data_IF_140539944262
#
_entry.id   IF_140539944262
#
_cell.length_a   1.000
_cell.length_b   1.000
_cell.length_c   1.000
_cell.angle_alpha   90.00
_cell.angle_beta   90.00
_cell.angle_gamma   90.00
#
_symmetry.space_group_name_H-M   'P 1'
#
loop_
_entity.id
_entity.type
_entity.pdbx_description
1 polymer ?
#
# COMPACT_ATOMS: atom_id res chain seq x y z
N UNK A 1 9.69 4.36 6.03
CA UNK A 1 9.45 3.53 4.78
C UNK A 1 7.98 3.39 4.38
N UNK A 2 7.19 2.87 4.87
CA UNK A 2 5.80 2.82 4.08
C UNK A 2 5.08 3.26 4.02
N UNK A 3 5.17 5.31 4.70
CA UNK A 3 4.44 5.68 3.92
C UNK A 3 3.95 6.76 2.83
N UNK A 4 5.53 6.47 2.01
CA UNK A 4 5.48 6.68 0.86
C UNK A 4 4.60 5.69 -0.04
N UNK A 5 5.06 4.15 0.21
CA UNK A 5 4.29 2.95 -0.42
C UNK A 5 2.61 3.47 -0.16
N UNK A 6 2.12 3.64 0.80
CA UNK A 6 1.14 4.13 1.27
C UNK A 6 0.23 5.29 0.65
N UNK A 7 0.81 6.49 0.69
CA UNK A 7 0.62 7.90 -0.52
C UNK A 7 0.35 7.08 -2.08
N UNK A 8 1.64 6.39 -2.14
CA UNK A 8 1.76 5.63 -3.78
C UNK A 8 0.63 4.81 -4.12
N UNK A 9 0.38 3.61 -3.18
CA UNK A 9 -0.45 2.86 -3.50
C UNK A 9 -2.41 3.98 -3.66
N UNK A 10 -2.35 5.13 -2.88
CA UNK A 10 -3.49 5.60 -2.58
C UNK A 10 -3.90 6.41 -4.46
N UNK A 11 -2.54 7.19 -4.26
CA UNK A 11 -2.90 7.87 -5.94
C UNK A 11 -2.80 7.20 -6.62
N UNK A 12 -2.62 5.93 -7.40
CA UNK A 12 -3.06 4.95 -8.17
C UNK A 12 -4.22 4.22 -8.19
N UNK A 13 -4.58 4.54 -6.98
CA UNK A 13 -6.49 3.56 -6.89
C UNK A 13 -6.91 4.80 -7.21
N UNK A 14 -7.03 6.15 -6.50
CA UNK A 14 -7.90 7.41 -6.63
C UNK A 14 -7.87 7.52 -8.49
N UNK A 15 -6.59 7.64 -8.85
CA UNK A 15 -6.30 8.51 -10.28
C UNK A 15 -7.26 7.16 -11.43
N UNK A 16 -7.17 5.60 -10.89
CA UNK A 16 -7.55 4.46 -11.53
C UNK A 16 -9.27 5.01 -11.30
N UNK A 17 -9.81 5.06 -10.61
CA UNK A 17 -11.51 5.54 -9.92
C UNK A 17 -11.72 6.54 -10.68
N UNK A 18 -10.98 7.99 -10.82
CA UNK A 18 -10.93 8.86 -11.50
C UNK A 18 -11.42 8.72 -13.34
N UNK A 19 -10.62 8.03 -13.74
CA UNK A 19 -10.40 7.91 -15.08
C UNK A 19 -11.67 6.79 -15.70
N UNK A 20 -11.98 6.03 -14.49
CA UNK A 20 -13.21 5.20 -14.94
C UNK A 20 -14.27 5.93 -14.66
N UNK A 21 -14.50 6.82 -13.77
CA UNK A 21 -15.74 7.32 -13.67
C UNK A 21 -15.68 8.85 -14.70
N UNK A 22 -14.61 9.02 -15.62
CA UNK A 22 -14.65 9.77 -16.46
C UNK A 22 -15.19 9.49 -17.34
N UNK A 23 -14.62 8.10 -18.11
CA UNK A 23 -15.26 7.56 -19.04
C UNK A 23 -16.33 6.79 -18.79
N UNK A 24 -17.16 6.39 -17.43
CA UNK A 24 -18.23 6.10 -17.74
C UNK A 24 -18.73 6.50 -16.40
N UNK A 25 -19.23 7.85 -17.05
CA UNK A 25 -20.21 8.71 -15.76
C UNK A 25 -21.53 7.83 -15.24
N UNK A 26 -22.28 6.89 -15.54
CA UNK A 26 -23.40 6.14 -14.91
C UNK A 26 -23.02 4.53 -14.11
N UNK A 27 -21.66 4.34 -13.93
CA UNK A 27 -20.90 3.35 -12.83
C UNK A 27 -21.87 3.35 -11.87
N UNK A 28 -22.48 2.53 -11.35
CA UNK A 28 -22.95 1.67 -10.10
C UNK A 28 -21.93 2.19 -8.64
N UNK A 29 -22.37 2.54 -7.53
CA UNK A 29 -21.05 2.20 -6.48
C UNK A 29 -20.24 1.46 -6.73
N UNK A 30 -21.16 0.33 -6.13
CA UNK A 30 -20.65 -1.25 -6.04
C UNK A 30 -19.61 -1.76 -7.01
N UNK A 31 -20.17 -0.96 -8.16
CA UNK A 31 -18.80 -1.70 -9.49
C UNK A 31 -17.79 -1.08 -9.32
N UNK A 32 -17.47 0.51 -8.54
CA UNK A 32 -17.11 1.77 -8.92
C UNK A 32 -15.64 1.72 -8.23
N UNK A 33 -16.23 0.89 -6.55
CA UNK A 33 -15.06 0.34 -5.37
C UNK A 33 -14.76 -0.99 -5.92
N UNK A 34 -15.52 -1.57 -6.21
CA UNK A 34 -14.52 -2.92 -6.78
C UNK A 34 -13.72 -2.83 -7.61
N UNK A 35 -14.07 -2.09 -9.07
CA UNK A 35 -13.06 -2.29 -9.57
C UNK A 35 -11.60 -1.36 -8.80
N UNK A 36 -11.62 -0.43 -8.10
CA UNK A 36 -10.46 -0.03 -7.37
C UNK A 36 -10.23 -0.57 -6.66
N UNK A 37 -10.44 -1.36 -6.06
CA UNK A 37 -10.11 -2.37 -5.14
C UNK A 37 -8.84 -3.56 -5.34
N UNK A 38 -10.01 -3.75 -7.02
CA UNK A 38 -9.36 -4.56 -8.20
C UNK A 38 -7.71 -4.31 -8.71
N UNK A 39 -7.57 -2.92 -9.20
CA UNK A 39 -6.55 -1.97 -9.40
C UNK A 39 -6.03 -2.06 -7.64
N UNK A 40 -5.64 -1.73 -6.92
CA UNK A 40 -5.63 -2.09 -5.60
C UNK A 40 -5.01 -2.80 -5.28
N UNK A 41 -5.19 -3.81 -5.36
CA UNK A 41 -4.80 -5.58 -5.36
C UNK A 41 -3.46 -5.55 -6.14
N UNK A 42 -4.15 -5.09 -7.55
CA UNK A 42 -2.40 -5.67 -8.32
C UNK A 42 -1.30 -4.93 -8.09
N UNK A 43 -1.41 -3.48 -7.29
CA UNK A 43 -0.44 -2.54 -7.57
C UNK A 43 -0.16 -3.00 -6.13
N UNK A 44 -0.72 -3.00 -4.57
CA UNK A 44 -0.17 -3.72 -3.57
C UNK A 44 0.60 -5.37 -3.59
N UNK A 45 0.17 -5.99 -4.99
CA UNK A 45 1.12 -7.08 -5.09
C UNK A 45 2.68 -6.63 -5.10
N UNK A 46 2.65 -5.91 -6.38
CA UNK A 46 4.12 -5.33 -7.05
C UNK A 46 4.74 -4.19 -5.87
N UNK A 47 4.06 -3.48 -5.39
CA UNK A 47 4.62 -2.79 -3.67
C UNK A 47 5.37 -3.67 -2.66
N UNK A 48 4.65 -4.75 -2.72
CA UNK A 48 4.90 -5.81 -1.33
C UNK A 48 6.65 -6.25 -1.93
N UNK A 49 6.36 -6.83 -2.98
CA UNK A 49 7.58 -7.72 -3.26
C UNK A 49 8.97 -6.13 -3.03
N UNK A 50 8.65 -5.20 -3.78
CA UNK A 50 10.01 -4.31 -3.33
C UNK A 50 9.61 -3.80 -1.94
N UNK A 51 9.06 -3.79 -1.30
CA UNK A 51 8.73 -3.76 0.20
C UNK A 51 9.53 -5.08 0.92
N UNK A 52 9.25 -5.94 0.86
CA UNK A 52 9.98 -7.42 1.04
C UNK A 52 11.05 -7.20 0.79
N UNK A 53 11.60 -6.82 -0.42
CA UNK A 53 13.39 -6.45 -0.85
C UNK A 53 14.30 -5.68 0.00
N UNK A 54 13.21 -4.67 0.23
CA UNK A 54 13.89 -3.13 0.97
C UNK A 54 14.15 -3.64 2.58
N UNK A 55 13.47 -4.21 2.89
CA UNK A 55 13.04 -4.97 4.44
C UNK A 55 14.25 -5.54 4.64
N UNK A 56 14.08 -6.76 3.92
CA UNK A 56 15.04 -7.64 3.84
C UNK A 56 16.99 -7.53 3.81
N UNK A 57 16.75 -6.38 2.96
CA UNK A 57 17.95 -5.75 2.65
C UNK A 57 18.49 -5.07 3.38
N UNK A 58 17.43 -4.23 4.40
CA UNK A 58 17.76 -3.11 5.13
C UNK A 58 18.49 -4.33 6.76
N UNK A 59 17.85 -5.35 6.88
CA UNK A 59 17.86 -6.09 7.75
C UNK A 59 19.42 -7.00 7.92
N UNK A 60 20.19 -6.98 6.62
CA UNK A 60 21.27 -8.21 6.18
C UNK A 60 22.27 -7.99 7.35
N UNK A 61 22.35 -6.58 7.58
CA UNK A 61 24.14 -6.43 8.82
C UNK A 61 23.91 -6.58 9.58
N UNK A 62 22.45 -6.78 10.38
CA UNK A 62 21.83 -7.13 11.73
C UNK A 62 21.97 -8.78 11.58
N UNK A 63 21.46 -9.41 10.59
CA UNK A 63 21.93 -11.10 10.92
C UNK A 63 23.27 -11.47 10.41
N UNK A 64 23.56 -10.64 9.92
CA UNK A 64 25.58 -10.70 9.83
C UNK A 64 26.20 -10.34 11.31
N UNK A 65 25.66 -9.79 12.26
CA UNK A 65 26.09 -9.48 13.24
C UNK A 65 25.44 -10.69 14.30
N UNK A 66 24.83 -11.34 13.59
CA UNK A 66 24.30 -12.38 14.67
C UNK A 66 24.96 -13.64 14.46
N UNK A 67 25.50 -14.04 13.05
CA UNK A 67 26.13 -15.03 12.56
C UNK A 67 27.46 -15.27 13.03
N UNK A 68 28.12 -13.42 13.66
CA UNK A 68 29.19 -13.47 14.16
C UNK A 68 29.43 -13.80 15.58
N UNK A 69 28.28 -13.31 16.25
CA UNK A 69 28.03 -13.69 17.55
C UNK A 69 28.18 -15.27 18.18
N UNK A 70 27.56 -16.19 17.49
CA UNK A 70 26.98 -17.50 17.72
C UNK A 70 25.43 -17.55 18.62
N UNK A 71 24.88 -16.21 18.80
CA UNK A 71 23.56 -16.72 19.55
C UNK A 71 22.66 -17.14 19.26
N UNK A 72 21.99 -18.05 20.58
CA UNK A 72 20.98 -18.89 19.71
C UNK A 72 19.54 -18.30 19.77
N UNK A 73 19.32 -18.27 18.52
CA UNK A 73 18.21 -17.72 17.82
C UNK A 73 17.25 -17.61 18.84
N UNK A 74 16.72 -18.44 20.09
CA UNK A 74 15.74 -18.43 20.88
C UNK A 74 15.83 -16.78 21.57
N UNK A 75 17.53 -16.72 22.23
CA UNK A 75 17.35 -15.34 22.57
C UNK A 75 17.38 -14.05 22.12
N UNK A 76 17.46 -14.33 20.64
CA UNK A 76 17.35 -13.23 19.75
C UNK A 76 16.18 -12.72 19.44
N UNK A 77 15.32 -13.97 19.41
CA UNK A 77 13.85 -13.16 19.21
C UNK A 77 13.13 -12.58 20.37
N UNK A 78 13.45 -13.07 22.07
CA UNK A 78 13.51 -12.18 22.87
C UNK A 78 14.29 -11.34 23.33
N UNK A 79 14.64 -10.65 22.09
CA UNK A 79 15.55 -9.46 22.28
C UNK A 79 14.42 -8.12 21.90
N UNK A 80 14.20 -7.49 22.73
CA UNK A 80 13.14 -6.11 22.96
C UNK A 80 13.27 -5.96 21.52
N UNK A 81 14.42 -5.12 21.14
CA UNK A 81 14.92 -4.10 19.39
C UNK A 81 14.10 -5.63 18.41
N UNK A 82 14.40 -6.68 18.45
CA UNK A 82 14.04 -7.66 17.76
C UNK A 82 12.71 -7.47 17.63
N UNK A 83 11.90 -7.81 18.47
CA UNK A 83 10.38 -8.08 18.68
C UNK A 83 10.00 -6.53 18.72
N UNK A 84 10.70 -5.53 18.65
CA UNK A 84 9.67 -4.40 18.04
C UNK A 84 9.66 -4.03 16.58
N UNK A 85 10.84 -4.58 15.83
CA UNK A 85 11.26 -4.45 14.85
C UNK A 85 10.26 -5.50 13.93
N UNK A 86 10.45 -6.15 14.01
CA UNK A 86 8.95 -7.72 13.65
C UNK A 86 7.18 -6.71 13.62
N UNK A 87 6.94 -6.35 14.96
CA UNK A 87 5.70 -5.46 15.16
C UNK A 87 6.07 -4.58 13.97
N UNK A 88 6.93 -3.75 14.43
CA UNK A 88 6.87 -2.92 13.25
C UNK A 88 6.46 -2.99 11.55
N UNK A 89 7.41 -4.13 11.16
CA UNK A 89 7.23 -4.85 9.69
C UNK A 89 5.84 -5.12 9.78
N UNK A 90 5.13 -5.86 10.66
CA UNK A 90 4.20 -6.41 10.53
C UNK A 90 2.89 -5.12 10.26
N UNK A 91 3.18 -3.99 11.41
CA UNK A 91 2.25 -3.34 11.52
C UNK A 91 2.07 -2.41 10.12
N UNK A 92 3.26 -2.25 9.66
CA UNK A 92 3.46 -1.44 8.05
C UNK A 92 2.97 -2.15 6.70
N UNK A 93 3.03 -3.20 7.17
CA UNK A 93 2.60 -4.19 6.26
C UNK A 93 0.71 -4.14 6.21
N UNK A 94 0.44 -4.38 6.89
CA UNK A 94 -0.76 -3.95 7.52
C UNK A 94 -1.66 -2.81 6.89
N UNK A 95 -0.79 -1.82 7.68
CA UNK A 95 -1.07 -0.01 6.54
C UNK A 95 -1.06 -0.66 5.31
N UNK A 96 -0.32 -0.92 4.44
CA UNK A 96 -0.29 -0.48 3.38
C UNK A 96 -1.48 -1.73 2.38
N UNK A 97 -1.75 -2.64 3.02
CA UNK A 97 -2.91 -3.48 3.05
C UNK A 97 -4.40 -2.93 3.02
N UNK A 98 -4.19 -2.17 3.94
CA UNK A 98 -5.55 -1.53 4.75
C UNK A 98 -5.87 -0.08 3.46
N UNK A 99 -4.63 0.56 2.87
CA UNK A 99 -5.31 1.25 2.05
C UNK A 99 -5.85 0.86 1.01
N UNK A 100 -5.63 -0.10 0.62
CA UNK A 100 -6.89 -0.51 -0.96
C UNK A 100 -7.84 -0.39 -0.62
N UNK A 101 -8.03 -0.66 0.44
CA UNK A 101 -10.58 -0.70 0.84
C UNK A 101 -10.43 0.20 1.08
N UNK A 102 -9.59 1.50 1.71
CA UNK A 102 -10.05 2.59 2.46
C UNK A 102 -10.06 3.34 1.95
N UNK A 103 -9.10 3.84 0.26
CA UNK A 103 -9.25 4.77 -0.45
C UNK A 103 -10.22 4.66 -1.94
N UNK A 104 -10.53 2.94 -1.39
CA UNK A 104 -11.13 3.03 -3.35
C UNK A 104 -12.88 3.31 -2.19
N UNK A 105 -13.38 2.86 -1.14
CA UNK A 105 -14.32 3.51 -0.08
C UNK A 105 -14.75 4.97 -0.46
N UNK A 106 -13.62 5.56 0.08
CA UNK A 106 -13.63 7.34 -0.11
C UNK A 106 -13.52 7.85 -1.68
N UNK A 107 -12.68 7.13 -2.46
CA UNK A 107 -12.71 7.58 -3.86
C UNK A 107 -14.67 7.64 -4.28
N UNK A 108 -14.74 6.41 -4.43
CA UNK A 108 -15.98 6.15 -4.44
C UNK A 108 -17.68 6.88 -3.87
N UNK A 109 -17.47 7.17 -2.68
CA UNK A 109 -18.20 8.02 -1.94
C UNK A 109 -17.92 9.61 -2.74
N UNK A 110 -16.54 9.89 -2.81
CA UNK A 110 -16.39 11.41 -3.00
C UNK A 110 -16.80 11.60 -4.78
N UNK A 111 -16.35 10.32 -5.72
CA UNK A 111 -16.85 10.75 -7.10
C UNK A 111 -18.17 10.39 -7.13
N UNK A 112 -18.95 10.03 -6.07
CA UNK A 112 -20.51 9.63 -6.57
C UNK A 112 -21.24 11.27 -6.99
N UNK A 113 -20.86 11.50 -6.09
CA UNK A 113 -21.15 13.25 -5.97
C UNK A 113 -20.37 14.53 -6.90
N UNK A 114 -19.29 14.12 -7.32
CA UNK A 114 -18.75 14.74 -8.34
C UNK A 114 -19.76 14.61 -9.56
N UNK A 115 -20.29 15.93 -10.10
CA UNK A 115 -21.11 15.61 -11.88
C UNK A 115 -19.84 15.28 -12.23
N UNK A 116 -20.20 15.72 -13.75
CA UNK A 116 -19.05 14.78 -15.06
C UNK A 116 -17.72 16.38 -14.89
N UNK A 117 -17.06 15.94 -14.95
CA UNK A 117 -15.90 16.54 -14.56
C UNK A 117 -15.15 16.75 -16.12
N UNK A 118 -15.20 18.60 -16.12
CA UNK A 118 -14.79 18.47 -17.48
C UNK A 118 -13.75 18.53 -17.59
N UNK A 119 -13.02 18.46 -19.05
CA UNK A 119 -11.75 17.03 -19.15
C UNK A 119 -10.79 18.92 -18.55
N UNK A 120 -9.76 18.02 -17.99
CA UNK A 120 -9.16 19.17 -16.80
C UNK A 120 -7.82 19.61 -18.09
N UNK A 121 -7.58 20.83 -18.03
CA UNK A 121 -6.75 21.23 -19.47
C UNK A 121 -5.19 20.34 -19.15
N UNK A 122 -5.21 19.71 -20.23
CA UNK A 122 -3.55 18.97 -20.46
C UNK A 122 -2.65 19.98 -19.99
N UNK A 123 -1.43 20.45 -19.07
CA UNK A 123 -0.86 21.15 -19.57
C UNK A 123 0.26 20.69 -20.41
N UNK A 124 0.48 21.42 -21.78
CA UNK A 124 1.31 21.95 -22.51
C UNK A 124 2.57 21.64 -22.39
#
# INVERSE_FOLDING_TARGET
>A
ACSGAVMDLAMDIAAAMDEIKTRNPAIGFLEHVRSGLRVGRAVTGTMTTTLLLAYTGSHITMFMVFLARGLHAANLLNAPFVAAEVLNILVGSFGVVTVAPFTALVAGMLLRNAGPQSPRPERA
#
